data_IF_255099961620
#
_entry.id   IF_255099961620
#
_cell.length_a   1.000
_cell.length_b   1.000
_cell.length_c   1.000
_cell.angle_alpha   90.00
_cell.angle_beta   90.00
_cell.angle_gamma   90.00
#
_symmetry.space_group_name_H-M   'P 1'
#
loop_
_entity.id
_entity.type
_entity.pdbx_description
1 polymer ?
#
# COMPACT_ATOMS: atom_id res chain seq x y z
N UNK A 1 -5.78 13.88 14.69
CA UNK A 1 -4.97 12.20 13.72
C UNK A 1 -5.92 11.00 13.50
N UNK A 2 -5.59 10.73 12.40
CA UNK A 2 -6.10 9.46 11.81
C UNK A 2 -5.43 8.02 12.04
N UNK A 3 -5.76 7.22 12.49
CA UNK A 3 -5.41 5.93 12.58
C UNK A 3 -5.97 4.74 11.63
N UNK A 4 -4.99 4.10 10.86
CA UNK A 4 -5.12 2.90 10.30
C UNK A 4 -4.37 1.55 10.73
N UNK A 5 -4.65 0.83 10.10
CA UNK A 5 -3.63 -0.89 10.38
C UNK A 5 -3.33 -1.04 8.62
N UNK A 6 -1.68 -1.59 8.84
CA UNK A 6 -1.45 -2.02 7.50
C UNK A 6 -1.27 -3.05 7.68
N UNK A 7 -2.03 -4.04 7.00
CA UNK A 7 -1.57 -5.67 7.15
C UNK A 7 -0.94 -6.00 5.35
N UNK A 8 0.10 -6.87 6.27
CA UNK A 8 0.88 -7.53 4.67
C UNK A 8 0.94 -9.08 5.38
N UNK A 9 -0.14 -9.69 4.70
CA UNK A 9 -0.86 -10.81 4.98
C UNK A 9 0.44 -12.20 5.19
N UNK A 10 0.68 -12.90 5.99
CA UNK A 10 1.55 -13.90 5.87
C UNK A 10 0.81 -15.02 6.34
N UNK A 11 0.73 -16.43 5.84
CA UNK A 11 0.51 -17.61 5.78
C UNK A 11 0.55 -17.98 7.73
N UNK A 12 -0.11 -18.09 8.19
CA UNK A 12 -0.37 -19.00 9.74
C UNK A 12 0.66 -20.18 9.85
N UNK A 13 2.16 -20.03 10.58
CA UNK A 13 2.98 -20.93 10.46
C UNK A 13 3.82 -21.13 9.83
N UNK A 14 4.07 -20.25 8.81
CA UNK A 14 5.06 -19.50 7.69
C UNK A 14 6.32 -18.72 8.45
N UNK A 15 7.44 -18.90 8.11
CA UNK A 15 8.88 -17.53 8.69
C UNK A 15 9.43 -18.46 9.82
N UNK A 16 10.65 -17.51 9.92
CA UNK A 16 11.39 -18.36 11.40
C UNK A 16 10.52 -18.44 12.41
N UNK A 17 9.30 -17.90 12.86
CA UNK A 17 8.86 -17.91 13.77
C UNK A 17 8.50 -18.97 13.93
N UNK A 18 7.79 -19.74 13.23
CA UNK A 18 7.85 -21.53 12.81
C UNK A 18 8.49 -22.51 11.82
N UNK A 19 9.49 -22.02 12.25
CA UNK A 19 10.78 -22.90 10.92
C UNK A 19 10.56 -24.16 10.80
N UNK A 20 10.15 -25.06 11.88
CA UNK A 20 10.30 -26.59 11.53
C UNK A 20 8.51 -26.91 11.01
N UNK A 21 7.84 -26.51 10.84
CA UNK A 21 6.62 -26.56 10.13
C UNK A 21 6.50 -25.87 8.95
N UNK A 22 7.34 -24.95 8.93
CA UNK A 22 7.39 -24.01 7.76
C UNK A 22 8.37 -24.98 6.67
N UNK A 23 9.07 -25.66 7.07
CA UNK A 23 10.02 -26.20 6.13
C UNK A 23 9.29 -27.66 5.85
N UNK A 24 8.49 -28.66 6.80
CA UNK A 24 7.51 -29.58 7.06
C UNK A 24 6.46 -29.60 6.00
N UNK A 25 6.12 -28.40 5.45
CA UNK A 25 4.54 -27.97 4.60
C UNK A 25 5.08 -27.26 3.12
N UNK A 26 6.73 -27.29 3.18
CA UNK A 26 6.79 -26.52 1.67
C UNK A 26 6.10 -27.66 0.61
N UNK A 27 5.96 -26.26 -0.44
CA UNK A 27 5.56 -25.17 -0.37
C UNK A 27 4.28 -24.68 0.72
N UNK A 28 4.64 -23.60 1.43
CA UNK A 28 3.27 -23.68 2.55
C UNK A 28 2.24 -22.26 2.07
N UNK A 29 3.00 -21.70 0.99
CA UNK A 29 2.09 -20.66 0.38
C UNK A 29 0.69 -21.34 -0.66
N UNK A 30 1.05 -22.70 -1.01
CA UNK A 30 -0.08 -22.94 -1.77
C UNK A 30 -0.64 -24.31 -0.92
N UNK A 31 -0.34 -24.18 0.35
CA UNK A 31 -1.32 -25.13 1.00
C UNK A 31 -2.68 -24.59 1.69
N UNK A 32 -3.80 -24.97 0.85
CA UNK A 32 -5.06 -24.49 0.61
C UNK A 32 -5.61 -24.24 1.98
N UNK A 33 -5.54 -24.90 3.62
CA UNK A 33 -5.97 -24.96 4.52
C UNK A 33 -4.91 -23.66 5.24
N UNK A 34 -3.98 -23.98 5.35
CA UNK A 34 -3.08 -22.38 6.02
C UNK A 34 -3.79 -21.19 5.06
N UNK A 35 -4.20 -21.26 3.92
CA UNK A 35 -4.54 -20.37 3.30
C UNK A 35 -5.89 -19.94 3.76
N UNK A 36 -7.04 -20.67 3.82
CA UNK A 36 -8.01 -20.72 4.66
C UNK A 36 -8.06 -19.66 6.29
N UNK A 37 -6.86 -20.44 6.98
CA UNK A 37 -6.30 -19.47 7.87
C UNK A 37 -6.16 -18.09 8.10
N UNK A 38 -5.18 -17.85 6.52
CA UNK A 38 -5.13 -16.66 6.85
C UNK A 38 -6.28 -15.33 6.58
N UNK A 39 -7.20 -16.29 5.56
CA UNK A 39 -8.41 -15.61 5.41
C UNK A 39 -9.14 -15.28 6.62
N UNK A 40 -9.19 -16.47 7.52
CA UNK A 40 -9.85 -16.64 8.45
C UNK A 40 -9.33 -14.95 9.36
N UNK A 41 -7.69 -15.41 9.79
CA UNK A 41 -7.00 -14.05 10.30
C UNK A 41 -7.28 -12.76 9.80
N UNK A 42 -7.38 -12.78 8.75
CA UNK A 42 -7.44 -11.04 8.14
C UNK A 42 -8.76 -10.67 8.03
N UNK A 43 -9.55 -11.35 8.38
CA UNK A 43 -11.33 -11.31 8.13
C UNK A 43 -11.66 -10.55 9.86
N UNK A 44 -10.71 -11.54 10.72
CA UNK A 44 -11.04 -11.45 11.73
C UNK A 44 -10.77 -10.06 12.61
N UNK A 45 -9.60 -9.78 12.18
CA UNK A 45 -8.90 -8.73 11.90
C UNK A 45 -9.34 -7.21 11.56
N UNK A 46 -10.07 -7.46 10.27
CA UNK A 46 -10.67 -6.15 9.83
C UNK A 46 -12.01 -6.15 10.18
N UNK A 47 -12.91 -6.33 10.50
CA UNK A 47 -13.74 -7.01 11.22
C UNK A 47 -13.77 -5.56 12.73
N UNK A 48 -12.33 -6.38 13.51
CA UNK A 48 -12.25 -5.97 15.07
C UNK A 48 -11.76 -4.46 14.73
N UNK A 49 -11.07 -4.15 13.98
CA UNK A 49 -10.52 -3.09 13.26
C UNK A 49 -11.90 -1.87 13.35
N UNK A 50 -12.63 -2.63 12.54
CA UNK A 50 -13.77 -1.50 12.18
C UNK A 50 -14.87 -1.27 13.46
N UNK A 51 -15.26 -2.11 14.23
CA UNK A 51 -15.58 -2.11 15.43
C UNK A 51 -14.55 -0.79 16.35
N UNK A 52 -13.69 -1.18 16.50
CA UNK A 52 -12.82 -0.04 17.47
C UNK A 52 -12.78 1.19 16.72
N UNK A 53 -13.09 1.33 15.75
CA UNK A 53 -13.19 3.07 15.14
C UNK A 53 -11.56 2.85 14.11
N UNK A 54 -10.72 2.03 14.39
CA UNK A 54 -9.60 2.59 13.27
C UNK A 54 -10.42 3.06 12.10
N UNK A 55 -9.60 4.07 11.53
CA UNK A 55 -9.70 4.97 10.10
C UNK A 55 -9.59 4.42 9.23
N UNK A 56 -8.71 3.37 8.79
CA UNK A 56 -8.53 2.86 7.42
C UNK A 56 -7.95 1.88 7.50
N UNK A 57 -8.37 0.62 6.75
CA UNK A 57 -6.96 -0.84 6.78
C UNK A 57 -6.53 -0.99 5.07
N UNK A 58 -5.37 -1.06 5.43
CA UNK A 58 -4.15 -1.06 4.08
C UNK A 58 -3.47 -2.34 4.15
N UNK A 59 -3.72 -2.89 2.59
CA UNK A 59 -2.93 -4.17 2.46
C UNK A 59 -2.36 -3.64 1.23
N UNK A 60 -0.93 -4.96 0.97
CA UNK A 60 0.00 -4.81 0.33
C UNK A 60 -0.58 -5.28 -0.89
N UNK A 61 0.13 -5.49 -2.55
CA UNK A 61 0.16 -6.23 -3.57
C UNK A 61 1.18 -7.07 -4.01
N UNK A 62 1.77 -8.34 -3.75
CA UNK A 62 2.87 -9.16 -3.36
C UNK A 62 2.09 -10.74 -4.44
N UNK A 63 3.29 -10.78 -5.24
CA UNK A 63 3.13 -12.63 -6.13
C UNK A 63 3.87 -13.17 -5.61
N UNK A 64 3.76 -14.90 -6.06
CA UNK A 64 4.61 -15.73 -6.31
C UNK A 64 5.51 -16.39 -4.60
N UNK A 65 5.00 -15.93 -4.06
CA UNK A 65 5.15 -16.37 -2.16
C UNK A 65 4.51 -17.37 -1.78
N UNK A 66 5.46 -18.43 -2.45
CA UNK A 66 5.59 -20.14 -1.92
C UNK A 66 5.76 -19.91 -0.99
N UNK A 67 6.61 -19.48 -0.03
CA UNK A 67 6.86 -19.33 1.46
C UNK A 67 6.30 -18.66 2.17
N UNK A 68 4.86 -18.20 1.69
CA UNK A 68 3.96 -18.15 2.74
C UNK A 68 3.83 -16.22 3.10
N UNK A 69 4.98 -15.71 2.59
CA UNK A 69 5.30 -14.08 3.28
C UNK A 69 4.55 -12.99 2.30
N UNK A 70 4.15 -12.50 2.71
CA UNK A 70 3.37 -11.16 1.82
C UNK A 70 2.71 -11.60 1.11
N UNK A 71 1.28 -12.20 1.43
CA UNK A 71 0.55 -12.83 0.62
C UNK A 71 -0.40 -12.45 0.44
N UNK A 72 -0.71 -11.23 -0.56
CA UNK A 72 -1.67 -10.76 -1.17
C UNK A 72 -1.70 -10.28 -2.37
N UNK A 73 -2.42 -11.19 -3.46
CA UNK A 73 -1.88 -11.69 -4.70
C UNK A 73 -3.06 -10.17 -5.39
N UNK A 74 -4.13 -10.13 -5.15
CA UNK A 74 -4.85 -9.35 -5.46
C UNK A 74 -5.78 -8.50 -4.46
N UNK A 75 -5.00 -7.18 -4.42
CA UNK A 75 -5.70 -6.37 -2.73
C UNK A 75 -7.04 -5.95 -3.52
N UNK A 76 -7.72 -5.75 -4.37
CA UNK A 76 -9.24 -5.49 -4.59
C UNK A 76 -9.95 -6.65 -4.40
N UNK A 77 -9.48 -7.67 -4.91
CA UNK A 77 -10.20 -8.54 -4.61
C UNK A 77 -10.37 -9.39 -3.19
N UNK A 78 -9.66 -8.76 -2.22
CA UNK A 78 -9.49 -9.46 -0.76
C UNK A 78 -10.33 -7.67 -0.47
N UNK A 79 -10.17 -6.77 -0.78
CA UNK A 79 -11.11 -5.70 -0.07
C UNK A 79 -12.16 -5.45 -0.19
N UNK A 80 -12.56 -6.55 -1.60
CA UNK A 80 -13.95 -6.53 -2.02
C UNK A 80 -14.31 -7.34 -0.77
N UNK A 81 -13.99 -8.67 -0.41
CA UNK A 81 -14.54 -9.15 0.47
C UNK A 81 -14.21 -8.71 2.10
N UNK A 82 -13.68 -7.69 2.57
CA UNK A 82 -13.76 -6.92 3.55
C UNK A 82 -14.64 -6.19 3.33
N UNK A 83 -15.02 -5.06 1.95
CA UNK A 83 -16.06 -4.66 2.32
C UNK A 83 -17.25 -4.89 2.48
N UNK A 84 -18.10 -6.24 2.36
CA UNK A 84 -18.97 -6.35 2.70
C UNK A 84 -19.23 -7.33 3.96
N UNK A 85 -17.98 -6.58 4.93
CA UNK A 85 -17.84 -7.12 6.00
C UNK A 85 -18.09 -6.00 7.45
N UNK A 86 -17.35 -4.70 6.28
CA UNK A 86 -17.23 -3.85 7.47
C UNK A 86 -18.24 -2.54 7.21
N UNK A 87 -18.11 -1.54 7.58
CA UNK A 87 -19.29 -0.35 7.26
C UNK A 87 -18.63 0.69 7.17
N UNK A 88 -17.79 1.10 8.46
CA UNK A 88 -17.18 2.60 7.85
C UNK A 88 -15.38 2.47 7.82
N UNK A 89 -14.98 1.76 8.16
CA UNK A 89 -13.65 1.78 7.79
C UNK A 89 -13.51 2.26 6.11
N UNK A 90 -12.12 3.47 6.18
CA UNK A 90 -11.36 3.16 4.82
C UNK A 90 -10.56 2.15 4.16
N UNK A 91 -11.25 1.36 3.00
CA UNK A 91 -10.01 0.20 2.41
C UNK A 91 -8.99 0.24 1.64
N UNK A 92 -8.24 0.43 1.92
CA UNK A 92 -6.76 0.46 0.42
C UNK A 92 -6.17 -0.02 -0.01
N UNK A 93 -5.73 -0.38 -1.04
CA UNK A 93 -4.71 -1.24 -1.68
C UNK A 93 -3.31 -0.35 -1.50
N UNK A 94 -2.95 -0.64 -0.78
CA UNK A 94 -1.55 0.01 0.12
C UNK A 94 0.16 -0.73 -0.68
N UNK A 95 0.04 -0.73 -1.96
CA UNK A 95 -0.13 0.08 -3.21
C UNK A 95 -0.65 -1.12 -4.24
N UNK A 96 -1.35 -0.78 -5.03
CA UNK A 96 -1.85 -1.20 -6.06
C UNK A 96 -0.52 -1.22 -7.15
N UNK A 97 0.43 -1.87 -7.65
CA UNK A 97 1.77 -1.67 -8.47
C UNK A 97 1.64 -1.78 -9.84
N UNK A 98 1.35 -0.31 -10.68
CA UNK A 98 0.56 -0.03 -11.37
C UNK A 98 0.95 -0.54 -12.71
N UNK A 99 2.51 -1.00 -12.87
CA UNK A 99 3.24 -1.44 -13.86
C UNK A 99 2.90 -3.26 -14.41
N UNK A 100 2.35 -3.61 -12.99
CA UNK A 100 1.73 -5.15 -13.62
C UNK A 100 0.29 -5.18 -14.01
N UNK A 101 -0.31 -4.19 -14.12
CA UNK A 101 -1.48 -4.28 -14.49
C UNK A 101 -1.64 -3.83 -16.23
N UNK A 102 -3.25 -4.32 -16.63
CA UNK A 102 -3.74 -3.47 -17.59
C UNK A 102 -4.29 -2.84 -17.22
N UNK A 103 -4.07 -0.93 -17.66
CA UNK A 103 -4.73 0.36 -17.26
C UNK A 103 -6.14 0.61 -17.20
N UNK A 104 -7.00 -0.19 -18.06
CA UNK A 104 -8.01 0.31 -18.36
C UNK A 104 -8.86 -0.94 -17.35
N UNK A 105 -8.37 -2.59 -17.22
CA UNK A 105 -9.11 -3.42 -16.28
C UNK A 105 -8.94 -2.58 -14.97
N UNK A 106 -7.77 -2.43 -14.61
CA UNK A 106 -7.06 -1.81 -13.49
C UNK A 106 -8.38 -0.18 -12.87
N UNK A 107 -8.71 0.00 -13.71
CA UNK A 107 -9.14 1.49 -13.72
C UNK A 107 -10.71 0.91 -13.58
N UNK A 108 -11.58 -0.15 -13.87
CA UNK A 108 -12.97 -0.92 -14.17
C UNK A 108 -12.73 -1.52 -12.41
N UNK A 109 -11.93 -2.25 -12.15
CA UNK A 109 -12.12 -3.17 -10.94
C UNK A 109 -11.82 -1.90 -9.97
N UNK A 110 -11.26 -0.76 -10.04
CA UNK A 110 -10.98 0.32 -8.95
C UNK A 110 -12.44 1.20 -8.61
N UNK A 111 -13.27 1.07 -10.12
CA UNK A 111 -14.24 1.56 -9.66
C UNK A 111 -15.37 1.11 -8.94
N UNK A 112 -14.95 -0.28 -9.99
CA UNK A 112 -16.35 -1.42 -8.78
C UNK A 112 -16.34 -1.69 -7.69
N UNK A 113 -14.88 -1.92 -6.85
CA UNK A 113 -14.93 -1.83 -5.75
C UNK A 113 -15.46 -0.31 -5.26
N UNK A 114 -15.13 0.40 -5.50
CA UNK A 114 -15.04 2.25 -5.14
C UNK A 114 -16.94 1.98 -5.13
N UNK A 115 -17.36 1.49 -5.93
CA UNK A 115 -19.07 1.46 -5.78
C UNK A 115 -19.32 0.35 -4.70
N UNK A 116 -18.97 -0.93 -4.17
CA UNK A 116 -18.91 -1.48 -3.91
C UNK A 116 -18.94 -1.25 -2.00
N UNK A 117 -17.55 -0.13 -1.80
CA UNK A 117 -17.76 0.24 -0.53
C UNK A 117 -18.14 1.58 -0.18
N UNK A 118 -19.15 1.93 -1.27
CA UNK A 118 -19.91 3.81 -1.22
C UNK A 118 -18.76 4.52 -0.80
N UNK A 119 -17.89 4.49 -1.51
CA UNK A 119 -16.76 6.04 -1.45
C UNK A 119 -16.01 5.28 -0.43
N UNK A 120 -15.71 4.54 0.41
CA UNK A 120 -14.68 3.75 1.61
C UNK A 120 -12.73 3.69 1.23
N UNK A 121 -13.36 3.91 -0.58
CA UNK A 121 -12.16 3.14 -0.91
C UNK A 121 -10.89 4.65 -0.96
N UNK A 122 -9.83 3.77 -0.89
CA UNK A 122 -8.04 4.91 -0.72
C UNK A 122 -7.26 4.30 -1.96
N UNK A 123 -6.50 4.56 -2.92
CA UNK A 123 -6.37 4.04 -3.79
C UNK A 123 -4.72 4.14 -3.84
N UNK A 124 -3.93 3.50 -3.02
CA UNK A 124 -3.01 3.35 -3.03
C UNK A 124 -2.11 2.91 -4.02
N UNK A 125 -1.35 3.51 -4.79
CA UNK A 125 -0.42 3.04 -5.81
C UNK A 125 1.16 2.84 -5.50
N UNK A 126 1.53 1.88 -6.58
CA UNK A 126 3.35 1.33 -6.34
C UNK A 126 3.63 1.01 -7.74
N UNK A 127 4.95 0.99 -7.58
CA UNK A 127 5.81 0.72 -8.78
C UNK A 127 6.37 -0.56 -8.71
N UNK A 128 6.07 -1.45 -7.58
CA UNK A 128 6.94 -2.89 -7.83
C UNK A 128 8.71 -2.80 -7.31
N UNK A 129 8.93 -3.23 -5.89
CA UNK A 129 10.14 -3.52 -5.96
C UNK A 129 11.03 -4.78 -6.33
N UNK A 130 10.09 -5.79 -5.84
CA UNK A 130 10.39 -7.15 -6.07
C UNK A 130 10.48 -7.90 -7.40
N UNK A 131 12.07 -8.07 -8.02
CA UNK A 131 12.05 -8.63 -9.29
C UNK A 131 11.63 -10.11 -9.83
N UNK A 132 11.17 -11.25 -8.83
CA UNK A 132 10.65 -12.37 -8.83
C UNK A 132 9.28 -12.40 -9.64
N UNK A 133 8.53 -11.04 -9.35
CA UNK A 133 7.40 -10.97 -9.98
C UNK A 133 7.02 -9.81 -10.86
N UNK A 134 7.69 -8.74 -10.36
CA UNK A 134 7.91 -7.78 -11.35
C UNK A 134 8.40 -7.83 -13.06
N UNK A 135 9.37 -8.57 -12.72
CA UNK A 135 9.89 -8.82 -14.13
C UNK A 135 8.92 -10.24 -15.07
N UNK A 136 8.48 -10.69 -14.17
CA UNK A 136 7.12 -11.62 -14.69
C UNK A 136 6.06 -10.47 -15.29
N UNK A 137 5.10 -10.13 -14.26
CA UNK A 137 3.71 -9.52 -14.43
C UNK A 137 3.95 -7.90 -14.90
N UNK A 138 4.98 -7.25 -14.96
CA UNK A 138 5.62 -6.04 -15.82
C UNK A 138 5.99 -6.20 -17.24
N UNK A 139 6.15 -7.93 -17.62
CA UNK A 139 7.03 -8.02 -19.27
C UNK A 139 6.09 -7.44 -20.26
N UNK A 140 4.78 -7.53 -20.14
CA UNK A 140 4.00 -6.92 -21.20
C UNK A 140 4.33 -5.35 -21.09
N UNK A 141 4.77 -4.34 -20.51
CA UNK A 141 5.80 -3.16 -20.85
C UNK A 141 7.11 -3.24 -20.44
N UNK A 142 7.91 -4.20 -20.82
CA UNK A 142 8.98 -3.97 -20.65
C UNK A 142 9.74 -3.63 -19.08
N UNK A 143 8.57 -3.52 -18.00
CA UNK A 143 9.01 -2.60 -16.89
C UNK A 143 9.68 -4.21 -15.73
N UNK A 144 10.72 -3.36 -15.43
CA UNK A 144 11.12 -4.82 -14.55
C UNK A 144 10.62 -3.98 -12.85
N UNK A 145 11.66 -4.65 -12.26
CA UNK A 145 11.31 -4.10 -10.48
C UNK A 145 12.11 -2.76 -10.33
N UNK A 146 11.30 -1.89 -9.66
CA UNK A 146 12.10 -0.49 -9.26
C UNK A 146 13.08 -0.35 -8.39
N UNK A 147 14.08 -0.38 -8.65
CA UNK A 147 15.77 0.07 -8.12
C UNK A 147 15.57 1.42 -7.43
N UNK A 148 14.83 2.78 -7.79
CA UNK A 148 15.32 3.59 -7.23
C UNK A 148 16.64 4.20 -7.40
N UNK A 149 17.72 3.74 -8.62
CA UNK A 149 18.90 4.13 -9.22
C UNK A 149 18.87 4.90 -10.11
N UNK A 150 17.99 5.51 -10.68
CA UNK A 150 17.88 6.09 -12.01
C UNK A 150 18.59 5.45 -13.19
N UNK A 151 18.40 4.33 -12.93
CA UNK A 151 18.73 3.24 -14.65
C UNK A 151 17.67 3.32 -15.39
N UNK A 152 18.34 2.60 -16.54
CA UNK A 152 16.89 2.89 -17.65
C UNK A 152 16.28 1.93 -17.21
N UNK A 153 16.43 0.92 -16.54
CA UNK A 153 14.93 0.11 -16.44
C UNK A 153 14.35 0.76 -15.24
N UNK A 154 15.39 1.52 -14.25
CA UNK A 154 14.01 2.17 -13.64
C UNK A 154 13.81 2.87 -13.90
N UNK A 155 13.89 4.14 -14.37
CA UNK A 155 13.64 4.83 -15.42
C UNK A 155 12.67 4.10 -16.27
N UNK A 156 12.27 3.16 -16.72
CA UNK A 156 11.31 2.89 -17.69
C UNK A 156 10.61 2.20 -16.70
N UNK A 157 10.25 1.80 -15.43
CA UNK A 157 9.32 1.36 -14.69
C UNK A 157 8.64 2.64 -14.30
N UNK A 158 9.46 3.88 -14.08
CA UNK A 158 8.67 4.98 -13.52
C UNK A 158 8.15 5.15 -15.09
N UNK A 159 8.37 5.48 -15.91
CA UNK A 159 7.38 6.06 -17.09
C UNK A 159 5.92 5.35 -17.12
N UNK A 160 6.25 3.98 -17.31
CA UNK A 160 5.19 2.61 -16.99
C UNK A 160 3.90 3.39 -16.21
N UNK A 161 4.58 3.71 -14.68
CA UNK A 161 3.56 3.63 -13.81
C UNK A 161 2.87 4.96 -13.88
N UNK A 162 3.77 6.50 -13.98
CA UNK A 162 2.93 7.11 -15.01
C UNK A 162 2.07 7.25 -15.94
N UNK A 163 2.06 6.38 -16.62
CA UNK A 163 1.32 6.25 -18.18
C UNK A 163 0.09 5.46 -17.83
N UNK A 164 0.25 4.49 -16.67
CA UNK A 164 -0.70 3.57 -16.69
C UNK A 164 -1.73 4.69 -15.13
N UNK A 165 -1.14 5.32 -14.61
CA UNK A 165 -2.00 6.13 -13.63
C UNK A 165 -2.83 7.24 -14.76
N UNK A 166 -2.03 7.46 -15.47
CA UNK A 166 -2.57 8.86 -16.52
C UNK A 166 -3.67 8.20 -16.98
N UNK A 167 -3.91 7.01 -17.54
CA UNK A 167 -5.03 6.36 -18.70
C UNK A 167 -5.94 6.08 -17.35
N UNK A 168 -5.54 5.30 -16.51
CA UNK A 168 -6.69 5.13 -15.52
C UNK A 168 -7.59 6.28 -14.72
N UNK A 169 -6.51 7.88 -14.83
CA UNK A 169 -7.54 8.77 -14.32
C UNK A 169 -8.45 9.60 -15.74
N UNK A 170 -7.56 8.77 -16.55
CA UNK A 170 -8.41 9.39 -17.81
C UNK A 170 -9.67 8.76 -17.77
N UNK A 171 -10.02 7.68 -17.15
CA UNK A 171 -10.68 6.11 -17.52
C UNK A 171 -11.61 6.88 -16.90
N UNK A 172 -11.43 7.65 -15.72
CA UNK A 172 -12.42 7.46 -14.77
C UNK A 172 -13.07 9.03 -14.61
N UNK A 173 -12.59 10.30 -15.45
CA UNK A 173 -12.69 11.28 -15.50
C UNK A 173 -13.61 11.85 -16.73
N UNK A 174 -13.01 11.01 -17.84
CA UNK A 174 -13.67 11.62 -19.52
C UNK A 174 -14.96 10.41 -18.83
N UNK A 175 -16.17 11.19 -20.51
CA UNK A 175 -17.45 10.50 -21.05
C UNK A 175 -16.73 9.51 -21.26
N UNK A 176 -15.79 9.84 -22.60
CA UNK A 176 -15.40 8.84 -23.14
C UNK A 176 -13.69 8.69 -23.23
N UNK A 177 -13.12 7.70 -23.62
CA UNK A 177 -11.51 7.75 -24.01
C UNK A 177 -11.31 7.14 -25.65
N UNK A 178 -10.54 8.49 -25.69
CA UNK A 178 -9.92 8.05 -27.34
C UNK A 178 -8.42 8.12 -26.74
N UNK A 179 -7.27 7.37 -26.90
CA UNK A 179 -6.18 7.51 -26.45
C UNK A 179 -5.00 6.38 -27.41
N UNK A 180 -3.76 7.24 -27.37
CA UNK A 180 -2.37 6.43 -27.85
C UNK A 180 -1.42 6.55 -27.24
N UNK A 181 -0.79 5.20 -26.22
CA UNK A 181 0.12 5.96 -25.82
C UNK A 181 1.70 6.32 -26.69
N UNK A 182 1.93 7.14 -26.22
CA UNK A 182 3.93 7.49 -26.40
C UNK A 182 4.78 6.38 -25.50
N UNK A 183 4.12 6.38 -24.28
CA UNK A 183 5.13 4.57 -23.68
C UNK A 183 4.92 3.73 -23.61
N UNK A 184 3.62 3.33 -23.81
CA UNK A 184 3.38 2.05 -23.60
C UNK A 184 2.92 1.51 -25.37
N UNK A 185 3.32 0.24 -25.67
CA UNK A 185 2.06 -0.42 -26.79
C UNK A 185 0.75 -0.25 -26.22
N UNK A 186 0.16 0.61 -26.64
CA UNK A 186 -1.42 0.62 -25.96
C UNK A 186 -2.01 1.70 -26.65
N UNK A 187 -3.34 1.49 -27.25
CA UNK A 187 -4.05 2.52 -27.78
C UNK A 187 -5.55 1.81 -27.27
N UNK A 188 -6.49 2.75 -27.29
CA UNK A 188 -8.00 3.01 -26.52
C UNK A 188 -8.40 4.28 -27.94
N UNK A 189 -9.80 3.12 -28.90
CA UNK A 189 -9.82 1.65 -29.33
C UNK A 189 -7.96 1.05 -29.66
N UNK A 190 -8.16 -0.07 -29.89
CA UNK A 190 -7.59 -1.24 -30.90
C UNK A 190 -8.22 -1.37 -31.89
N UNK A 191 -7.84 -1.21 -33.68
CA UNK A 191 -7.01 -0.27 -33.74
C UNK A 191 -7.48 0.89 -33.75
N UNK A 192 -6.65 2.00 -33.54
CA UNK A 192 -6.70 3.78 -33.00
C UNK A 192 -7.62 4.04 -34.26
N UNK A 193 -7.58 3.99 -35.24
CA UNK A 193 -8.31 4.34 -36.64
C UNK A 193 -9.90 3.77 -36.11
N UNK A 194 -10.21 3.26 -35.32
CA UNK A 194 -11.70 2.59 -35.02
C UNK A 194 -12.03 1.15 -34.96
N UNK A 195 -12.36 0.56 -34.59
CA UNK A 195 -13.36 -0.81 -34.33
C UNK A 195 -14.49 -1.12 -35.43
N UNK A 196 -13.89 -1.58 -36.67
CA UNK A 196 -15.05 -1.97 -37.27
C UNK A 196 -16.08 -2.88 -37.08
N UNK A 197 -17.68 -2.85 -38.00
CA UNK A 197 -18.00 -3.81 -37.29
C UNK A 197 -18.87 -3.87 -36.00
N UNK A 198 -19.38 -3.44 -35.19
CA UNK A 198 -20.07 -3.35 -34.07
C UNK A 198 -21.63 -3.53 -34.40
N UNK A 199 -22.21 -4.49 -34.03
CA UNK A 199 -23.14 -5.14 -34.64
C UNK A 199 -24.65 -3.71 -34.25
N UNK A 200 -24.39 -3.70 -32.86
CA UNK A 200 -25.38 -2.73 -31.96
C UNK A 200 -25.39 -1.25 -32.77
N UNK A 201 -25.01 -0.64 -33.60
CA UNK A 201 -24.93 0.45 -33.44
C UNK A 201 -25.95 1.80 -33.24
N UNK A 202 -27.05 1.48 -33.40
CA UNK A 202 -28.77 1.99 -33.03
C UNK A 202 -28.72 1.85 -31.29
N UNK A 203 -28.27 1.13 -31.03
CA UNK A 203 -28.42 0.74 -29.39
C UNK A 203 -27.35 1.63 -29.00
N UNK A 204 -26.13 1.86 -29.55
CA UNK A 204 -25.41 2.82 -28.71
C UNK A 204 -25.41 4.28 -29.61
N UNK A 205 -25.70 4.20 -30.21
CA UNK A 205 -26.25 5.75 -31.05
C UNK A 205 -27.04 6.25 -29.75
N UNK A 206 -28.54 5.19 -29.34
CA UNK A 206 -29.56 5.97 -28.99
C UNK A 206 -28.85 6.09 -26.92
N UNK A 207 -28.46 5.36 -26.77
CA UNK A 207 -27.97 5.11 -25.01
C UNK A 207 -26.23 5.12 -24.84
N UNK A 208 -26.13 4.82 -25.56
CA UNK A 208 -24.57 5.01 -25.41
C UNK A 208 -23.97 6.63 -25.38
N UNK A 209 -22.89 6.73 -25.07
CA UNK A 209 -22.12 8.11 -25.11
C UNK A 209 -21.87 8.37 -26.32
N UNK A 210 -21.86 9.70 -26.78
CA UNK A 210 -22.21 10.37 -28.21
C UNK A 210 -21.10 10.44 -28.66
N UNK A 211 -19.80 10.16 -28.33
CA UNK A 211 -18.77 9.76 -29.21
C UNK A 211 -17.79 8.76 -29.19
N UNK A 212 -19.23 7.63 -29.06
CA UNK A 212 -18.63 6.57 -28.77
C UNK A 212 -17.99 5.97 -30.22
N UNK A 213 -19.19 6.27 -31.39
CA UNK A 213 -18.94 6.08 -32.71
C UNK A 213 -19.23 7.36 -33.78
N UNK A 214 -18.47 7.35 -34.43
CA UNK A 214 -18.50 7.97 -35.81
C UNK A 214 -19.76 7.76 -36.86
N UNK A 215 -19.32 8.92 -37.85
CA UNK A 215 -20.79 8.92 -38.49
C UNK A 215 -20.59 7.30 -39.75
N UNK A 216 -19.46 6.76 -39.83
CA UNK A 216 -19.16 5.71 -40.08
C UNK A 216 -19.74 4.61 -39.90
N UNK A 217 -19.97 4.40 -37.82
CA UNK A 217 -20.43 3.26 -37.49
C UNK A 217 -19.05 2.76 -37.16
N UNK A 218 -17.87 3.44 -36.97
CA UNK A 218 -17.13 2.44 -35.87
C UNK A 218 -17.01 3.27 -34.81
N UNK A 219 -16.44 1.96 -33.77
CA UNK A 219 -16.09 2.91 -32.42
C UNK A 219 -14.95 3.47 -32.42
N UNK A 220 -14.80 4.79 -31.98
CA UNK A 220 -13.55 5.54 -32.28
C UNK A 220 -13.05 5.88 -30.63
N UNK A 221 -14.20 5.64 -29.75
CA UNK A 221 -13.69 5.87 -28.20
C UNK A 221 -14.40 5.02 -27.68
N UNK A 222 -14.40 4.76 -26.47
CA UNK A 222 -14.81 3.69 -25.34
C UNK A 222 -15.37 4.45 -23.75
N UNK A 223 -16.66 4.31 -23.27
CA UNK A 223 -16.84 5.03 -21.86
C UNK A 223 -16.61 3.76 -21.26
N UNK A 224 -15.51 3.84 -20.10
CA UNK A 224 -15.38 3.17 -19.07
C UNK A 224 -16.27 3.02 -18.03
N UNK A 225 -16.72 2.13 -17.77
CA UNK A 225 -18.45 1.85 -16.47
C UNK A 225 -17.74 0.79 -15.93
N UNK A 226 -18.26 0.72 -14.26
CA UNK A 226 -18.75 1.92 -14.19
C UNK A 226 -17.32 3.05 -14.02
N UNK A 227 -18.37 4.29 -13.57
CA UNK A 227 -17.28 5.12 -12.64
C UNK A 227 -17.59 4.75 -11.52
N UNK A 228 -16.27 5.44 -11.11
CA UNK A 228 -15.81 5.32 -9.32
C UNK A 228 -17.58 6.05 -8.74
N UNK A 229 -17.74 5.74 -7.34
CA UNK A 229 -18.63 6.12 -6.77
C UNK A 229 -18.27 7.71 -6.35
N UNK A 230 -16.83 7.88 -6.10
CA UNK A 230 -16.22 9.48 -5.55
C UNK A 230 -16.13 10.09 -6.73
N UNK A 231 -16.08 11.25 -6.91
CA UNK A 231 -16.07 11.93 -7.79
C UNK A 231 -14.36 13.04 -7.70
N UNK A 232 -13.37 13.55 -8.23
CA UNK A 232 -13.33 12.67 -9.48
C UNK A 232 -12.81 11.21 -9.39
N UNK A 233 -12.13 10.46 -8.59
CA UNK A 233 -11.85 9.65 -8.48
C UNK A 233 -11.61 8.96 -6.73
N UNK A 234 -11.33 7.80 -6.39
CA UNK A 234 -10.97 7.75 -4.92
C UNK A 234 -9.48 8.72 -4.85
N UNK A 235 -9.48 8.77 -3.53
CA UNK A 235 -8.04 9.65 -2.96
C UNK A 235 -7.12 8.94 -3.25
N UNK A 236 -5.83 9.46 -3.81
CA UNK A 236 -4.83 8.74 -3.63
C UNK A 236 -3.52 8.52 -2.95
N UNK A 237 -3.25 7.14 -2.80
CA UNK A 237 -1.88 7.05 -1.82
C UNK A 237 -0.90 6.03 -2.15
N UNK A 238 0.18 7.02 -1.61
CA UNK A 238 1.85 6.09 -2.02
C UNK A 238 2.38 5.34 -0.93
N UNK A 239 2.63 4.31 -0.77
CA UNK A 239 3.65 3.48 0.41
C UNK A 239 4.93 3.96 0.06
N UNK A 240 5.32 3.36 1.08
CA UNK A 240 7.01 3.70 1.32
C UNK A 240 7.89 4.75 0.80
N UNK A 241 6.58 6.32 0.70
CA UNK A 241 7.70 7.04 0.15
C UNK A 241 8.28 7.51 0.68
N UNK A 242 10.03 7.26 0.24
CA UNK A 242 11.45 7.15 0.85
C UNK A 242 12.18 8.45 0.30
N UNK A 243 12.47 8.14 -1.18
CA UNK A 243 13.27 9.08 -2.01
C UNK A 243 12.80 10.10 -2.19
N UNK A 244 13.25 11.72 -2.29
CA UNK A 244 13.07 13.18 -2.51
C UNK A 244 11.97 13.56 -3.51
N UNK A 245 12.61 12.34 -4.74
CA UNK A 245 12.14 12.09 -6.31
C UNK A 245 10.19 11.76 -6.05
N UNK A 246 10.69 10.62 -4.90
CA UNK A 246 9.14 10.09 -4.88
C UNK A 246 7.94 10.97 -3.94
N UNK A 247 8.70 11.64 -2.80
CA UNK A 247 7.77 12.74 -2.26
C UNK A 247 7.30 14.15 -3.16
N UNK A 248 8.22 14.84 -3.97
CA UNK A 248 8.19 15.76 -5.02
C UNK A 248 7.44 14.72 -5.99
N UNK A 249 7.10 13.69 -6.56
CA UNK A 249 6.30 13.56 -7.47
C UNK A 249 4.84 13.24 -6.90
N UNK A 250 4.87 12.45 -5.62
CA UNK A 250 3.48 12.49 -4.72
C UNK A 250 2.69 14.14 -5.01
N UNK A 251 3.78 14.91 -4.09
CA UNK A 251 3.47 15.94 -3.75
C UNK A 251 2.83 17.32 -5.44
N UNK A 252 3.53 16.71 -6.46
CA UNK A 252 3.04 17.08 -7.85
C UNK A 252 1.52 16.73 -8.29
N UNK A 253 1.41 15.09 -8.08
CA UNK A 253 0.21 14.55 -8.37
C UNK A 253 -1.07 14.42 -7.06
N UNK A 254 -0.73 15.46 -6.33
CA UNK A 254 -1.80 15.17 -5.23
C UNK A 254 -1.79 13.70 -4.63
N UNK A 255 -0.94 13.02 -4.30
CA UNK A 255 -0.98 12.18 -3.82
C UNK A 255 -0.50 11.99 -2.40
N UNK A 256 -1.10 11.23 -1.39
CA UNK A 256 -0.60 11.68 -0.26
C UNK A 256 0.49 10.38 0.20
N UNK A 257 1.59 10.97 0.70
CA UNK A 257 2.43 9.73 1.07
C UNK A 257 2.63 9.34 2.02
N UNK A 258 2.83 7.74 2.09
CA UNK A 258 2.72 6.83 3.49
C UNK A 258 4.40 6.97 3.68
N UNK A 259 5.05 7.29 4.60
CA UNK A 259 6.50 7.40 4.75
C UNK A 259 6.63 6.16 6.09
N UNK A 260 7.85 5.87 5.52
CA UNK A 260 8.62 4.68 6.25
C UNK A 260 10.00 4.78 6.30
N UNK A 261 10.35 5.69 7.51
CA UNK A 261 11.66 6.03 8.36
C UNK A 261 11.91 5.89 9.21
N UNK A 262 13.17 5.85 9.70
CA UNK A 262 13.12 5.24 10.86
C UNK A 262 13.12 6.27 11.97
N UNK A 263 13.50 7.43 11.59
CA UNK A 263 13.49 8.38 13.11
C UNK A 263 12.23 9.66 12.97
N UNK A 264 11.97 10.15 13.27
CA UNK A 264 11.03 11.57 13.08
C UNK A 264 11.82 12.45 12.72
N UNK A 265 12.59 12.77 12.73
CA UNK A 265 13.77 14.16 11.89
C UNK A 265 13.47 13.50 10.45
N UNK A 266 13.85 12.79 10.09
CA UNK A 266 14.00 12.12 8.73
C UNK A 266 12.23 12.21 7.96
N UNK A 267 11.15 11.83 9.21
CA UNK A 267 9.94 12.02 8.74
C UNK A 267 9.61 13.76 8.39
N UNK A 268 9.74 14.56 9.47
CA UNK A 268 9.79 16.16 9.06
C UNK A 268 10.50 16.82 8.44
N UNK A 269 11.66 16.18 7.87
CA UNK A 269 12.37 16.76 6.28
C UNK A 269 11.38 16.52 5.25
N UNK A 270 10.79 14.95 5.00
CA UNK A 270 10.34 14.75 4.23
C UNK A 270 8.56 15.12 4.02
N UNK A 271 8.37 15.29 5.23
CA UNK A 271 7.30 15.76 5.23
C UNK A 271 7.08 17.42 4.88
N UNK A 272 8.22 18.02 5.21
CA UNK A 272 8.57 19.71 4.72
C UNK A 272 8.58 19.56 3.18
N UNK A 273 9.53 18.72 2.62
CA UNK A 273 9.51 18.64 1.14
C UNK A 273 8.50 18.18 0.71
N UNK A 274 7.35 17.80 0.95
CA UNK A 274 6.08 17.60 0.69
C UNK A 274 5.09 18.62 0.75
N UNK A 275 5.02 19.42 1.75
CA UNK A 275 4.79 20.78 1.90
C UNK A 275 5.20 21.60 0.86
N UNK A 276 6.17 21.94 0.70
CA UNK A 276 6.98 22.92 -0.36
C UNK A 276 6.51 22.87 -1.28
N UNK A 277 6.76 21.29 -1.70
CA UNK A 277 6.24 21.18 -3.53
C UNK A 277 4.94 21.47 -3.52
N UNK A 278 4.09 20.88 -2.66
CA UNK A 278 2.79 21.01 -2.68
C UNK A 278 2.10 22.42 -2.87
N UNK A 279 2.77 23.49 -2.13
CA UNK A 279 2.48 25.12 -2.14
C UNK A 279 3.12 25.18 -3.69
N UNK A 280 4.27 25.36 -4.01
CA UNK A 280 4.31 25.25 -5.49
C UNK A 280 2.91 25.06 -6.72
N UNK A 281 2.47 23.74 -6.19
CA UNK A 281 0.90 23.52 -6.92
C UNK A 281 -0.17 23.69 -6.44
N UNK A 282 -0.01 25.18 -5.51
CA UNK A 282 -1.41 25.97 -5.31
C UNK A 282 -2.26 25.29 -4.12
N UNK A 283 -1.32 24.32 -3.14
CA UNK A 283 -2.12 23.73 -2.07
C UNK A 283 -1.09 23.90 -1.05
N UNK A 284 -2.03 24.63 0.38
CA UNK A 284 -1.30 25.15 1.41
C UNK A 284 -1.31 24.31 2.40
N UNK A 285 -0.70 22.94 1.83
CA UNK A 285 -0.65 22.41 3.84
C UNK A 285 0.03 22.42 4.66
N UNK A 286 -0.23 22.50 5.96
CA UNK A 286 0.51 22.23 7.21
C UNK A 286 1.44 21.21 7.46
N UNK A 287 2.57 20.92 8.55
CA UNK A 287 3.25 20.60 8.53
C UNK A 287 2.63 19.40 8.75
N UNK A 288 3.35 18.21 7.77
CA UNK A 288 2.58 16.88 8.33
C UNK A 288 0.62 16.75 7.74
N UNK A 289 0.46 17.55 7.79
CA UNK A 289 -1.45 17.16 7.18
C UNK A 289 -0.86 17.00 5.39
N UNK A 290 -1.78 15.98 5.32
CA UNK A 290 -2.07 14.97 4.01
C UNK A 290 -0.43 14.17 3.73
N UNK A 291 -0.39 13.69 5.35
CA UNK A 291 1.03 12.49 4.95
C UNK A 291 0.19 11.60 6.25
N UNK A 292 1.09 10.34 5.52
CA UNK A 292 1.24 9.27 6.79
C UNK A 292 2.65 8.88 7.18
N UNK A 293 2.39 8.52 8.43
CA UNK A 293 3.47 7.29 9.09
C UNK A 293 3.20 5.94 8.89
N UNK A 294 4.25 5.31 9.54
CA UNK A 294 4.06 3.71 8.97
C UNK A 294 5.06 3.58 10.28
N UNK A 295 4.54 3.28 11.72
CA UNK A 295 4.97 2.20 12.78
C UNK A 295 5.27 0.50 13.01
N UNK A 296 5.60 -0.03 13.26
CA UNK A 296 5.23 -1.46 14.36
C UNK A 296 4.94 -1.21 15.56
N UNK A 297 3.42 -1.73 16.20
CA UNK A 297 3.11 -0.79 17.38
C UNK A 297 3.10 -2.56 18.04
N UNK A 298 3.70 -2.63 19.33
CA UNK A 298 3.39 -3.84 20.07
C UNK A 298 3.13 -3.82 21.58
N UNK A 299 1.57 -3.37 22.17
CA UNK A 299 1.50 -2.94 23.32
C UNK A 299 0.91 -4.06 24.54
N UNK A 300 2.17 -4.12 25.52
CA UNK A 300 1.68 -4.88 26.54
C UNK A 300 1.69 -4.31 28.08
N UNK A 301 1.06 -5.36 29.17
CA UNK A 301 1.40 -4.45 30.61
C UNK A 301 3.08 -4.31 30.55
N UNK A 302 3.54 -4.77 30.19
CA UNK A 302 5.06 -3.79 30.23
C UNK A 302 5.83 -3.91 29.38
N UNK A 303 7.15 -3.09 29.48
CA UNK A 303 7.86 -3.00 27.77
C UNK A 303 8.70 -4.02 28.17
N UNK A 304 8.84 -4.69 28.93
CA UNK A 304 9.86 -6.17 28.45
C UNK A 304 8.92 -7.27 27.84
N UNK A 305 7.27 -7.02 28.54
CA UNK A 305 6.67 -7.72 28.25
C UNK A 305 6.13 -7.60 26.50
N UNK A 306 6.27 -6.64 26.17
CA UNK A 306 6.14 -6.04 24.71
C UNK A 306 7.19 -6.35 23.70
N UNK A 307 8.31 -6.05 24.48
CA UNK A 307 9.65 -6.48 23.28
C UNK A 307 9.57 -8.26 23.20
N UNK A 308 9.25 -8.62 23.96
CA UNK A 308 9.14 -10.24 24.20
C UNK A 308 8.18 -10.79 23.52
N UNK A 309 7.03 -10.15 23.19
CA UNK A 309 5.68 -10.55 22.58
C UNK A 309 5.94 -10.36 21.04
N UNK A 310 6.11 -8.87 20.80
CA UNK A 310 6.76 -8.64 19.29
C UNK A 310 7.67 -8.46 19.16
N UNK A 311 8.76 -8.77 19.51
CA UNK A 311 10.28 -8.46 18.89
C UNK A 311 10.94 -10.05 18.79
N UNK A 312 9.83 -10.78 19.09
CA UNK A 312 10.76 -12.51 18.70
C UNK A 312 10.60 -13.09 17.58
N UNK A 313 9.67 -12.65 16.88
CA UNK A 313 9.74 -13.15 15.12
C UNK A 313 10.13 -12.13 14.12
N UNK A 314 9.12 -11.37 14.70
CA UNK A 314 9.60 -9.82 13.52
C UNK A 314 11.12 -9.79 13.27
N UNK A 315 11.90 -9.21 13.90
CA UNK A 315 13.19 -8.98 13.62
C UNK A 315 13.75 -9.88 12.75
N UNK A 316 13.99 -11.52 12.97
CA UNK A 316 14.31 -12.31 12.21
C UNK A 316 14.00 -12.44 10.62
N UNK A 317 12.50 -12.46 11.12
CA UNK A 317 12.27 -12.49 9.38
C UNK A 317 12.09 -10.94 8.80
N UNK A 318 11.95 -9.92 9.06
CA UNK A 318 12.36 -9.11 8.94
C UNK A 318 13.72 -8.80 8.36
N UNK A 319 14.94 -9.25 9.09
CA UNK A 319 16.16 -9.64 8.44
C UNK A 319 16.41 -10.31 7.14
N UNK A 320 15.59 -11.25 7.45
CA UNK A 320 15.88 -12.48 6.76
C UNK A 320 15.79 -12.42 4.97
N UNK A 321 13.92 -11.48 5.69
CA UNK A 321 13.53 -11.30 3.53
C UNK A 321 13.78 -10.00 3.49
N UNK A 322 13.33 -8.74 4.21
CA UNK A 322 13.72 -7.65 3.62
C UNK A 322 14.90 -6.98 3.88
N UNK A 323 16.16 -7.27 4.40
CA UNK A 323 17.14 -7.08 4.33
C UNK A 323 17.98 -7.27 3.05
N UNK A 324 17.77 -8.23 2.31
CA UNK A 324 18.42 -8.31 1.18
C UNK A 324 17.71 -7.26 0.25
N UNK A 325 16.66 -6.98 0.15
CA UNK A 325 16.16 -5.87 -0.73
C UNK A 325 16.75 -4.11 0.02
N UNK A 326 17.87 -4.28 0.66
CA UNK A 326 18.26 -2.60 1.53
C UNK A 326 17.47 -2.42 2.75
N UNK A 327 16.15 -2.67 3.28
CA UNK A 327 15.53 -2.50 3.87
C UNK A 327 15.86 -2.12 5.21
N UNK A 328 17.24 -3.21 5.78
CA UNK A 328 18.14 -2.66 6.87
C UNK A 328 18.73 -1.21 6.94
N UNK A 329 18.34 -0.59 6.04
CA UNK A 329 19.13 1.03 5.97
C UNK A 329 18.19 1.90 6.98
N UNK A 330 16.88 1.30 6.79
CA UNK A 330 16.12 1.91 8.12
C UNK A 330 16.10 2.02 9.42
N UNK A 331 17.34 0.94 9.97
CA UNK A 331 17.64 0.74 11.19
C UNK A 331 19.01 1.21 11.07
N UNK A 332 19.61 2.38 10.54
CA UNK A 332 20.36 2.49 10.48
C UNK A 332 20.74 3.96 11.73
N UNK A 333 21.94 4.04 12.55
CA UNK A 333 21.71 5.17 13.92
C UNK A 333 23.13 6.08 13.03
N UNK A 334 23.27 6.97 14.20
CA UNK A 334 24.04 7.93 13.74
C UNK A 334 25.94 7.32 13.76
N UNK A 335 25.91 6.22 14.64
CA UNK A 335 27.23 5.74 14.79
C UNK A 335 27.51 4.54 13.78
N UNK A 336 26.64 4.16 12.78
CA UNK A 336 27.04 3.51 12.18
C UNK A 336 27.79 4.07 10.76
N UNK A 337 28.64 3.31 9.81
CA UNK A 337 29.67 3.66 9.05
C UNK A 337 28.79 3.97 7.82
N UNK A 338 28.86 5.18 7.46
CA UNK A 338 27.64 5.57 6.21
C UNK A 338 27.77 4.61 5.09
N UNK A 339 28.70 4.21 4.92
CA UNK A 339 29.32 3.09 3.77
C UNK A 339 29.18 1.93 3.97
N UNK A 340 28.91 1.03 4.91
CA UNK A 340 28.90 -0.36 4.88
C UNK A 340 26.96 -0.41 5.31
N UNK A 341 26.70 -1.43 4.46
CA UNK A 341 25.44 -2.24 4.62
C UNK A 341 25.16 -2.53 5.84
N UNK A 342 23.42 -2.33 6.82
CA UNK A 342 23.63 -3.02 8.14
C UNK A 342 23.42 -4.02 7.86
N UNK A 343 24.29 -4.88 8.54
CA UNK A 343 23.59 -6.70 8.58
C UNK A 343 22.73 -7.09 9.64
N UNK A 344 22.36 -8.50 9.00
CA UNK A 344 21.77 -8.99 9.46
C UNK A 344 21.40 -8.69 11.07
N UNK A 345 22.44 -9.36 11.57
CA UNK A 345 22.62 -9.34 13.16
C UNK A 345 22.21 -8.30 13.74
N UNK A 346 22.74 -6.80 12.99
CA UNK A 346 21.49 -5.68 13.55
C UNK A 346 20.29 -5.23 13.72
N UNK A 347 19.74 -6.23 13.21
CA UNK A 347 18.02 -6.12 12.86
C UNK A 347 17.29 -6.81 13.75
N UNK A 348 17.81 -6.43 15.53
CA UNK A 348 17.11 -6.94 16.24
C UNK A 348 15.63 -6.37 16.77
N UNK A 349 15.26 -6.23 17.72
CA UNK A 349 14.05 -5.42 18.39
C UNK A 349 14.31 -4.50 19.24
N UNK A 350 15.71 -4.37 19.91
CA UNK A 350 16.15 -3.31 20.62
C UNK A 350 16.58 -2.21 19.76
N UNK A 351 17.12 -2.69 18.40
CA UNK A 351 17.57 -1.78 17.58
C UNK A 351 16.31 -1.08 16.89
N UNK A 352 15.26 -1.90 16.62
CA UNK A 352 14.28 -1.36 15.99
C UNK A 352 13.18 -0.28 17.16
N UNK A 353 13.48 -0.44 18.17
CA UNK A 353 12.73 0.04 19.20
C UNK A 353 13.49 1.55 19.64
N UNK A 354 14.99 1.60 19.43
CA UNK A 354 15.75 2.55 19.02
C UNK A 354 15.78 3.36 18.51
N UNK A 355 15.88 3.07 17.43
CA UNK A 355 15.71 4.12 15.84
C UNK A 355 13.96 4.08 15.99
N UNK A 356 13.23 3.93 16.88
CA UNK A 356 11.50 4.23 17.02
C UNK A 356 10.85 3.95 15.23
N UNK A 357 11.75 2.53 14.75
CA UNK A 357 10.74 1.54 13.70
C UNK A 357 9.75 0.97 14.25
N UNK A 358 9.95 0.20 15.88
CA UNK A 358 8.92 0.16 16.46
C UNK A 358 8.87 0.63 17.44
N UNK A 359 7.58 1.02 17.89
CA UNK A 359 7.45 1.11 19.33
C UNK A 359 6.46 -0.13 20.29
N UNK A 360 7.04 -0.71 20.87
CA UNK A 360 6.97 -1.30 21.52
C UNK A 360 7.28 -0.82 23.19
N UNK A 361 5.86 -1.49 24.14
CA UNK A 361 5.86 -1.20 25.41
C UNK A 361 4.85 -0.96 25.84
N UNK A 362 4.16 -0.54 27.01
CA UNK A 362 2.99 -0.16 27.72
C UNK A 362 2.30 0.71 27.10
N UNK A 363 1.12 1.08 27.12
CA UNK A 363 0.20 2.28 26.37
C UNK A 363 0.85 3.88 26.52
N UNK A 364 1.41 3.73 27.71
CA UNK A 364 1.94 5.16 27.96
C UNK A 364 3.91 5.05 26.84
N UNK A 365 4.00 4.85 26.71
CA UNK A 365 5.50 4.44 25.70
C UNK A 365 4.96 4.73 24.42
N UNK A 366 4.15 4.21 23.82
CA UNK A 366 3.19 4.44 22.19
C UNK A 366 2.82 5.81 22.46
N UNK A 367 2.22 6.58 23.52
CA UNK A 367 1.60 7.57 23.43
C UNK A 367 3.21 8.69 23.47
N UNK A 368 3.86 8.50 24.10
CA UNK A 368 5.07 9.12 24.06
C UNK A 368 5.73 8.86 23.14
N UNK A 369 5.55 7.84 22.24
CA UNK A 369 6.14 8.02 20.84
C UNK A 369 5.39 8.74 19.66
N UNK A 370 4.41 8.54 20.46
CA UNK A 370 3.57 9.47 18.76
C UNK A 370 4.05 11.04 19.07
N UNK A 371 3.80 11.21 20.11
CA UNK A 371 3.99 12.47 20.53
C UNK A 371 5.15 12.88 20.13
N UNK A 372 6.30 12.46 20.28
CA UNK A 372 7.39 12.90 20.01
C UNK A 372 7.45 13.16 18.12
N UNK A 373 6.46 12.39 17.38
CA UNK A 373 6.22 12.68 15.84
C UNK A 373 5.32 14.16 15.53
N UNK A 374 4.68 13.92 16.96
CA UNK A 374 3.71 15.32 16.69
C UNK A 374 4.21 16.29 17.12
N UNK A 375 5.50 16.33 17.71
CA UNK A 375 6.37 17.34 18.17
C UNK A 375 7.47 18.02 17.18
N UNK A 376 7.65 17.30 16.20
CA UNK A 376 8.02 17.39 14.80
C UNK A 376 6.81 17.48 13.82
N UNK A 377 5.74 17.26 13.23
CA UNK A 377 4.92 17.60 12.18
C UNK A 377 3.71 17.65 13.17
N UNK A 378 3.51 18.91 13.88
CA UNK A 378 2.00 19.23 14.74
C UNK A 378 0.96 18.73 13.93
N UNK A 379 1.05 18.45 12.36
CA UNK A 379 -0.27 18.48 11.72
C UNK A 379 -0.25 17.10 11.19
N UNK A 380 0.29 16.13 11.53
CA UNK A 380 0.13 14.99 11.24
C UNK A 380 -1.00 13.76 11.20
N UNK A 381 -1.36 13.89 9.67
CA UNK A 381 -2.71 13.45 9.62
C UNK A 381 -3.02 11.87 9.83
N UNK A 382 -1.93 11.22 9.64
CA UNK A 382 -2.44 9.81 9.82
C UNK A 382 -1.17 8.98 10.56
N UNK A 383 -1.54 8.04 10.96
CA UNK A 383 -0.17 7.28 11.69
C UNK A 383 -1.14 5.56 11.38
N UNK A 384 0.05 4.91 11.04
CA UNK A 384 -0.29 3.65 10.96
C UNK A 384 0.36 2.74 11.19
N UNK A 385 -0.44 1.93 11.86
CA UNK A 385 -0.13 0.30 12.23
C UNK A 385 0.66 -0.86 11.45
N UNK A 386 1.51 -0.82 11.21
CA UNK A 386 2.53 -1.70 10.49
C UNK A 386 2.54 -3.07 10.95
N UNK A 387 1.56 -3.85 10.81
CA UNK A 387 1.17 -5.33 10.95
C UNK A 387 2.26 -6.24 10.50
N UNK A 388 3.30 -5.93 10.21
CA UNK A 388 4.35 -7.17 9.77
C UNK A 388 4.91 -8.02 10.88
N UNK A 389 4.82 -8.98 10.84
CA UNK A 389 5.20 -10.15 11.82
C UNK A 389 4.06 -10.14 13.18
N UNK A 390 2.79 -9.82 13.01
CA UNK A 390 1.53 -9.93 13.66
C UNK A 390 0.93 -11.18 13.57
N UNK A 391 0.33 -10.66 12.27
CA UNK A 391 -0.72 -11.06 11.67
C UNK A 391 0.10 -12.64 10.79
N UNK A 392 -0.43 -13.77 11.33
CA UNK A 392 0.25 -15.19 10.65
C UNK A 392 1.18 -15.65 11.72
N UNK A 393 2.32 -14.61 12.30
CA UNK A 393 2.99 -14.86 13.53
C UNK A 393 2.75 -15.04 14.57
N UNK A 394 2.43 -14.34 15.25
CA UNK A 394 1.58 -14.64 16.60
C UNK A 394 -0.02 -15.02 16.77
N UNK A 395 -0.39 -15.38 18.42
CA UNK A 395 -1.65 -15.97 18.17
C UNK A 395 -2.74 -14.46 17.64
N UNK A 396 -3.87 -14.65 16.99
CA UNK A 396 -4.90 -14.20 16.94
C UNK A 396 -5.41 -13.66 17.76
N UNK A 397 -5.45 -13.94 18.80
CA UNK A 397 -6.05 -13.02 20.18
C UNK A 397 -4.72 -12.51 20.64
N UNK A 398 -3.79 -12.64 20.66
CA UNK A 398 -2.33 -11.52 21.05
C UNK A 398 -2.95 -10.11 19.67
N UNK A 399 -2.58 -10.87 18.54
CA UNK A 399 -3.19 -9.61 17.70
C UNK A 399 -4.12 -8.32 18.15
N UNK A 400 -5.43 -8.92 18.21
CA UNK A 400 -6.67 -8.56 18.57
C UNK A 400 -6.29 -7.73 19.57
N UNK A 401 -5.78 -8.25 20.94
CA UNK A 401 -5.54 -7.51 22.24
C UNK A 401 -4.30 -6.11 21.67
N UNK A 402 -3.81 -6.56 20.97
CA UNK A 402 -3.00 -5.17 20.67
C UNK A 402 -3.97 -3.70 20.08
N UNK A 403 -4.71 -4.54 18.68
CA UNK A 403 -5.25 -3.46 18.57
C UNK A 403 -6.40 -2.81 19.27
N UNK A 404 -7.06 -3.64 20.25
CA UNK A 404 -7.89 -3.00 21.46
C UNK A 404 -7.08 -2.69 22.16
N UNK A 405 -5.95 -2.39 22.76
CA UNK A 405 -4.77 -1.68 23.73
C UNK A 405 -4.41 -0.66 23.25
N UNK A 406 -4.56 -0.59 21.77
CA UNK A 406 -4.69 0.79 20.88
C UNK A 406 -5.31 1.70 20.92
N UNK A 407 -6.79 1.32 20.75
CA UNK A 407 -7.92 2.17 20.15
C UNK A 407 -8.29 2.39 21.65
N UNK A 408 -8.08 1.77 22.68
CA UNK A 408 -8.52 2.12 23.90
C UNK A 408 -8.02 3.06 24.91
N UNK A 409 -6.58 2.93 24.89
CA UNK A 409 -5.60 3.65 25.80
C UNK A 409 -4.58 4.30 25.14
N UNK A 410 -4.41 4.37 23.54
CA UNK A 410 -3.81 5.22 22.79
C UNK A 410 -3.85 6.02 22.15
N UNK A 411 -5.41 5.91 21.27
CA UNK A 411 -5.74 6.88 20.08
C UNK A 411 -6.63 7.94 20.52
N UNK A 412 -7.27 7.36 21.74
CA UNK A 412 -8.00 8.65 22.23
C UNK A 412 -7.45 10.04 22.94
N UNK A 413 -6.00 9.81 23.00
CA UNK A 413 -4.96 10.79 23.10
C UNK A 413 -5.47 12.05 22.14
N UNK A 414 -5.17 11.00 20.94
CA UNK A 414 -4.54 12.05 19.96
C UNK A 414 -5.71 12.24 18.64
N UNK A 415 -7.22 11.70 18.96
CA UNK A 415 -8.08 12.11 18.35
C UNK A 415 -8.61 13.82 18.39
#
# INVERSE_FOLDING_TARGET
>A
MKFSIFLNPQIPGSGYAAEENAKARRPIGRDTESYQNLLHEVREIAVLADQLGFDALMMTEHHFHSEGMEFSVNPLMFLTDLAARTERILLAPLGLVLPAWDPIRAAEDVALLDQFCKGRLRLGVARGYQNRWMNVLGQRWHAAAARSDGSASDTRNFDVFGEVLKIMKMAWTQETIRYKSDVLDYQVPYPYEGIEGWPAQEWTKTFGAPAELNEDGKVVSVSVCPRPYQNPHPELWQPFTISDRSVIRAAQENILPWMFTPNPDDHAAKAKLYQEESARQGRDYKLGEHTGILKIVGIADTTEEAVNTFGRGIPKDFAAFFGPFGYLEVLRKKEDEKHKPISPEKGDANRMKDVEMALFGTPDDVKRGIQRMLDRMPDLEWFGLYMQGQQGVLPLDTVKRNLELFATKVAPEFR
#
